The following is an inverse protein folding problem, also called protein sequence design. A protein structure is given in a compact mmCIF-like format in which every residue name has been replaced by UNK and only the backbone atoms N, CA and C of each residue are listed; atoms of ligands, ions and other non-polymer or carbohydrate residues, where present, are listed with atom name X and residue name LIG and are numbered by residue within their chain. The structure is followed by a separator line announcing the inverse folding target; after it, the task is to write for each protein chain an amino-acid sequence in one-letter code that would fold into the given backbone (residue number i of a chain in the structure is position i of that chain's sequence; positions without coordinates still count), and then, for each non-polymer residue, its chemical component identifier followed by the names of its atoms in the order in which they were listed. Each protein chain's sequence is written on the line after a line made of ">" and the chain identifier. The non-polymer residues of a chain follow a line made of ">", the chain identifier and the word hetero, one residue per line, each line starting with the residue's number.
data_IF_933551611175
#
_entry.id   IF_933551611175
#
_cell.length_a   1.000
_cell.length_b   1.000
_cell.length_c   1.000
_cell.angle_alpha   90.00
_cell.angle_beta   90.00
_cell.angle_gamma   90.00
#
_symmetry.space_group_name_H-M   'P 1'
#
loop_
_entity.id
_entity.type
_entity.pdbx_description
1 polymer ?
#
# COMPACT_ATOMS: atom_id res chain seq x y z
N UNK A 1 9.99 4.39 8.45
CA UNK A 1 9.10 2.48 8.77
C UNK A 1 9.78 2.53 10.45
N UNK A 2 8.69 2.11 11.09
CA UNK A 2 9.00 2.15 12.87
C UNK A 2 8.76 0.92 13.11
N UNK A 3 9.29 0.04 14.10
CA UNK A 3 8.83 -1.19 14.97
C UNK A 3 8.06 -1.20 15.36
N UNK A 4 6.84 -2.80 15.33
CA UNK A 4 5.59 -3.17 15.34
C UNK A 4 5.68 -3.65 16.84
N UNK A 5 5.86 -2.56 17.54
CA UNK A 5 6.18 -2.44 19.11
C UNK A 5 5.79 -1.28 20.05
N UNK A 6 5.22 -1.43 21.33
CA UNK A 6 4.81 -0.02 21.84
C UNK A 6 3.68 1.03 21.45
N UNK A 7 4.36 1.86 21.03
CA UNK A 7 2.77 3.05 20.55
C UNK A 7 2.67 2.92 19.39
N UNK A 8 3.65 2.18 18.14
CA UNK A 8 3.02 2.27 16.90
C UNK A 8 2.39 0.70 16.86
N UNK A 9 2.30 -0.07 17.78
CA UNK A 9 1.45 -1.43 17.61
C UNK A 9 0.08 -0.83 18.28
N UNK A 10 -0.22 0.06 18.98
CA UNK A 10 -1.32 0.44 19.67
C UNK A 10 -2.22 1.61 18.77
N UNK A 11 -1.43 2.10 17.89
CA UNK A 11 -2.02 2.88 16.91
C UNK A 11 -2.28 1.61 16.11
N UNK A 12 -1.74 0.89 15.56
CA UNK A 12 -2.43 0.30 14.33
C UNK A 12 -3.45 -0.70 15.22
N UNK A 13 -3.82 -1.68 15.98
CA UNK A 13 -4.64 -2.01 16.88
C UNK A 13 -5.89 -1.04 16.97
N UNK A 14 -5.77 -0.42 17.44
CA UNK A 14 -6.87 0.70 17.75
C UNK A 14 -7.62 1.36 16.29
N UNK A 15 -6.71 1.46 15.24
CA UNK A 15 -7.15 1.94 14.08
C UNK A 15 -8.09 0.30 13.31
N UNK A 16 -7.59 -0.69 14.24
CA UNK A 16 -8.50 -1.90 13.74
C UNK A 16 -9.60 -2.20 14.28
N UNK A 17 -9.65 -1.35 15.50
CA UNK A 17 -11.28 -1.27 16.15
C UNK A 17 -11.95 -0.73 17.05
N UNK A 18 -11.82 0.46 15.99
CA UNK A 18 -12.42 1.89 16.28
C UNK A 18 -12.23 2.58 15.08
N UNK A 19 -13.27 3.46 14.74
CA UNK A 19 -13.54 4.26 13.47
C UNK A 19 -13.11 6.00 14.18
N UNK A 20 -12.32 6.12 14.78
CA UNK A 20 -11.67 7.41 15.31
C UNK A 20 -11.50 8.80 14.56
N UNK A 21 -11.83 9.40 14.35
CA UNK A 21 -10.87 10.55 13.37
C UNK A 21 -9.27 10.64 13.80
N UNK A 22 -8.62 10.71 15.02
CA UNK A 22 -7.10 10.42 15.50
C UNK A 22 -6.35 9.64 14.40
N UNK A 23 -7.42 8.51 14.39
CA UNK A 23 -6.46 6.97 13.47
C UNK A 23 -6.39 7.50 11.91
N UNK A 24 -7.76 8.65 11.23
CA UNK A 24 -7.57 8.94 10.06
C UNK A 24 -6.60 10.00 10.06
N UNK A 25 -6.33 10.52 11.06
CA UNK A 25 -5.39 12.30 11.08
C UNK A 25 -4.06 11.37 10.74
N UNK A 26 -3.87 10.18 11.49
CA UNK A 26 -2.31 9.37 11.63
C UNK A 26 -2.09 8.72 10.53
N UNK A 27 -3.26 8.09 9.97
CA UNK A 27 -3.12 7.38 8.39
C UNK A 27 -2.52 8.73 7.23
N UNK A 28 -3.45 9.31 7.20
CA UNK A 28 -3.36 10.45 6.43
C UNK A 28 -1.80 11.04 6.26
N UNK A 29 -1.32 11.52 7.67
CA UNK A 29 0.16 12.21 7.58
C UNK A 29 1.35 10.89 7.24
N UNK A 30 0.82 9.59 7.83
CA UNK A 30 1.76 8.72 7.28
C UNK A 30 2.11 8.15 6.29
N UNK A 31 0.34 8.51 5.43
CA UNK A 31 0.61 8.48 3.68
C UNK A 31 1.03 9.04 3.14
N UNK A 32 0.75 10.79 3.60
CA UNK A 32 2.01 11.62 2.98
C UNK A 32 3.61 11.41 2.75
N UNK A 33 3.70 10.98 4.32
CA UNK A 33 5.27 10.67 4.13
C UNK A 33 5.43 9.60 3.33
N UNK A 34 5.05 8.62 3.33
CA UNK A 34 5.45 7.46 2.25
C UNK A 34 5.14 8.14 0.99
N UNK A 35 3.88 8.20 0.54
CA UNK A 35 3.57 8.55 -0.75
C UNK A 35 4.61 9.22 -1.59
N UNK A 36 5.30 10.63 -0.82
CA UNK A 36 6.61 11.35 -1.27
C UNK A 36 7.91 10.90 -1.22
N UNK A 37 8.14 9.81 -0.36
CA UNK A 37 9.33 8.85 -0.08
C UNK A 37 9.30 8.18 -1.33
N UNK A 38 8.00 7.48 -1.59
CA UNK A 38 7.74 6.25 -2.76
C UNK A 38 7.80 6.77 -4.40
N UNK A 39 7.53 8.00 -4.10
CA UNK A 39 7.81 8.87 -5.50
C UNK A 39 9.31 8.86 -6.03
N UNK A 40 10.26 8.91 -5.09
CA UNK A 40 12.11 8.97 -5.03
C UNK A 40 12.21 7.32 -5.40
N UNK A 41 11.49 6.56 -4.57
CA UNK A 41 11.63 5.18 -5.06
C UNK A 41 11.39 4.45 -6.28
N UNK A 42 10.05 4.79 -7.23
CA UNK A 42 10.09 4.75 -8.15
C UNK A 42 10.42 5.39 -9.49
N UNK A 43 11.64 6.28 -8.80
CA UNK A 43 11.96 7.69 -9.97
C UNK A 43 11.22 7.87 -10.88
N UNK A 44 9.90 8.39 -10.03
CA UNK A 44 8.81 9.22 -10.75
C UNK A 44 8.44 10.55 -10.44
N UNK A 45 9.19 10.89 -9.30
CA UNK A 45 9.23 12.27 -8.61
C UNK A 45 9.57 13.28 -9.43
N UNK A 46 8.75 14.49 -9.50
CA UNK A 46 8.82 15.62 -9.61
C UNK A 46 10.06 16.46 -9.23
N UNK A 47 10.14 18.00 -10.20
CA UNK A 47 10.88 18.78 -9.20
C UNK A 47 10.01 19.07 -8.51
N UNK A 48 10.66 19.49 -7.24
CA UNK A 48 10.41 20.64 -6.08
C UNK A 48 8.93 21.54 -6.25
N UNK A 49 7.89 21.40 -5.63
CA UNK A 49 7.10 23.16 -6.15
C UNK A 49 8.07 24.18 -6.16
N UNK A 50 8.87 24.54 -5.44
CA UNK A 50 9.61 26.04 -5.48
C UNK A 50 10.78 25.88 -6.48
N UNK A 51 10.65 24.71 -7.41
CA UNK A 51 11.47 25.16 -8.88
C UNK A 51 10.37 25.03 -10.20
N UNK A 52 9.26 25.48 -10.00
CA UNK A 52 8.33 25.71 -10.64
C UNK A 52 7.66 26.81 -11.19
N UNK A 53 8.59 27.48 -10.56
CA UNK A 53 8.88 28.96 -10.84
C UNK A 53 9.36 29.22 -12.01
N UNK A 54 8.70 29.71 -12.99
CA UNK A 54 9.61 30.79 -14.43
C UNK A 54 10.48 29.56 -15.55
N UNK A 55 9.73 28.49 -15.85
CA UNK A 55 9.92 27.90 -17.49
C UNK A 55 8.87 27.36 -17.70
N UNK A 56 8.40 28.49 -18.24
CA UNK A 56 7.79 27.89 -19.12
C UNK A 56 8.63 27.98 -20.72
N UNK A 57 9.30 26.85 -20.41
CA UNK A 57 9.81 25.79 -21.50
C UNK A 57 9.09 24.80 -22.05
N UNK A 58 8.53 24.64 -23.13
CA UNK A 58 7.80 23.52 -23.92
C UNK A 58 8.59 22.11 -23.61
N UNK A 59 9.47 21.76 -23.24
CA UNK A 59 9.52 20.24 -22.67
C UNK A 59 8.22 19.01 -23.18
N UNK A 60 8.75 18.69 -24.33
CA UNK A 60 7.78 17.45 -24.84
C UNK A 60 8.04 16.48 -24.13
N UNK A 61 6.94 15.54 -23.50
CA UNK A 61 7.65 14.42 -22.97
C UNK A 61 7.59 13.75 -23.64
N UNK A 62 8.75 13.28 -23.96
CA UNK A 62 10.06 12.14 -24.27
C UNK A 62 9.30 10.70 -23.53
N UNK A 63 8.59 10.65 -22.88
CA UNK A 63 8.44 9.18 -22.18
C UNK A 63 6.80 9.18 -22.02
N UNK A 64 6.58 8.00 -22.30
CA UNK A 64 5.25 7.53 -22.56
C UNK A 64 4.55 7.76 -20.95
N UNK A 65 2.94 8.10 -20.85
CA UNK A 65 2.43 8.08 -19.57
C UNK A 65 2.86 6.88 -19.04
N UNK A 66 3.09 6.90 -17.32
CA UNK A 66 3.33 6.32 -16.54
C UNK A 66 2.15 6.17 -15.75
N UNK A 67 1.72 4.88 -15.46
CA UNK A 67 0.64 4.31 -14.61
C UNK A 67 1.00 4.07 -13.58
N UNK A 68 0.72 4.13 -12.27
CA UNK A 68 1.16 3.26 -10.67
C UNK A 68 -0.19 2.82 -10.52
N UNK A 69 -0.54 1.71 -10.05
CA UNK A 69 -1.04 1.21 -9.13
C UNK A 69 -1.18 0.76 -8.04
N UNK A 70 -1.67 1.49 -6.92
CA UNK A 70 -1.25 1.82 -5.30
C UNK A 70 -2.38 0.41 -4.85
N UNK A 71 -2.07 -0.85 -4.40
CA UNK A 71 -2.87 -1.98 -4.45
C UNK A 71 -3.27 -1.87 -3.05
N UNK A 72 -4.37 -1.40 -2.22
CA UNK A 72 -3.98 -1.93 -0.68
C UNK A 72 -4.53 -4.21 -0.28
N UNK A 73 -3.77 -4.23 0.40
CA UNK A 73 -3.35 -5.45 1.13
C UNK A 73 -5.02 -5.74 1.44
N UNK A 74 -5.60 -6.92 0.74
CA UNK A 74 -6.75 -7.49 0.83
C UNK A 74 -7.69 -7.74 2.28
N UNK A 75 -8.42 -7.04 3.19
CA UNK A 75 -9.18 -7.51 4.52
C UNK A 75 -10.21 -8.17 3.77
N UNK A 76 -10.60 -9.09 5.35
CA UNK A 76 -11.48 -9.81 5.25
C UNK A 76 -12.74 -9.22 5.40
N UNK A 77 -14.12 -9.91 4.85
CA UNK A 77 -15.39 -8.94 4.54
C UNK A 77 -15.88 -8.12 5.64
N UNK A 78 -15.92 -9.25 7.00
CA UNK A 78 -16.27 -8.71 8.18
C UNK A 78 -15.71 -7.66 8.31
N UNK A 79 -14.38 -7.30 8.31
CA UNK A 79 -13.74 -6.05 8.73
C UNK A 79 -13.71 -4.90 7.68
N UNK A 80 -14.63 -5.54 6.26
CA UNK A 80 -14.65 -4.10 5.55
C UNK A 80 -16.21 -3.72 5.49
N UNK A 81 -16.98 -4.75 6.20
CA UNK A 81 -18.76 -4.13 6.69
C UNK A 81 -18.26 -3.71 7.73
N UNK A 82 -17.61 -3.76 8.73
CA UNK A 82 -17.09 -2.88 9.92
C UNK A 82 -16.51 -1.44 9.73
N UNK A 83 -15.92 -1.44 8.45
CA UNK A 83 -15.53 0.10 8.39
C UNK A 83 -14.08 0.06 9.21
N UNK A 84 -13.68 -1.57 9.54
CA UNK A 84 -12.44 -1.74 10.12
C UNK A 84 -11.40 -1.46 9.00
N UNK A 85 -10.89 -1.12 7.85
CA UNK A 85 -10.01 -1.62 7.21
C UNK A 85 -8.91 0.39 7.14
N UNK A 86 -7.44 -0.76 7.38
CA UNK A 86 -6.34 0.30 7.73
C UNK A 86 -5.58 0.76 6.14
N UNK A 87 -5.76 -0.78 5.41
CA UNK A 87 -4.88 -0.91 4.31
C UNK A 87 -5.69 0.22 3.28
N UNK A 88 -6.79 0.06 2.91
CA UNK A 88 -7.95 1.14 2.06
C UNK A 88 -7.46 2.29 2.22
N UNK A 89 -7.69 2.87 3.46
CA UNK A 89 -7.51 4.65 4.18
C UNK A 89 -6.13 4.96 3.60
N UNK A 90 -5.18 4.39 3.92
CA UNK A 90 -3.43 4.44 3.78
C UNK A 90 -2.96 4.52 2.14
N UNK A 91 -3.63 3.37 1.17
CA UNK A 91 -3.36 3.24 0.08
C UNK A 91 -3.91 4.49 -0.27
N UNK A 92 -5.49 5.11 0.07
CA UNK A 92 -5.78 6.67 -0.52
C UNK A 92 -4.89 7.40 -0.35
N UNK A 93 -4.17 7.48 1.39
CA UNK A 93 -3.45 8.46 1.26
C UNK A 93 -1.83 8.65 0.61
N UNK A 94 -1.53 6.85 0.81
CA UNK A 94 -0.04 7.10 -0.22
C UNK A 94 -0.20 7.64 -1.59
N UNK A 95 -1.46 7.06 -2.33
CA UNK A 95 -2.04 7.69 -3.90
C UNK A 95 -2.24 8.95 -3.96
N UNK A 96 -2.39 9.93 -3.26
CA UNK A 96 -2.73 11.55 -3.03
C UNK A 96 -1.33 11.92 -3.20
N UNK A 97 -0.17 11.61 -1.74
CA UNK A 97 0.92 12.13 -1.46
C UNK A 97 1.90 11.35 -2.88
N UNK A 98 2.34 10.57 -3.66
CA UNK A 98 2.57 10.22 -4.66
C UNK A 98 2.59 10.70 -6.09
N UNK A 99 0.95 10.83 -6.25
CA UNK A 99 0.50 11.83 -6.95
C UNK A 99 0.87 13.36 -7.06
N UNK A 100 0.47 14.01 -6.03
CA UNK A 100 1.22 15.32 -5.82
C UNK A 100 2.61 15.75 -5.65
N UNK A 101 3.49 14.48 -5.95
CA UNK A 101 4.99 14.49 -5.37
C UNK A 101 5.70 14.20 -6.89
N UNK A 102 4.55 13.42 -8.02
CA UNK A 102 4.89 12.32 -9.30
C UNK A 102 5.44 13.67 -10.66
N UNK A 103 6.14 13.43 -11.57
CA UNK A 103 6.26 14.33 -12.35
C UNK A 103 4.51 14.40 -13.61
N UNK A 104 5.36 15.59 -14.47
CA UNK A 104 4.09 15.19 -15.23
C UNK A 104 3.83 13.84 -16.50
N UNK A 105 2.74 13.39 -16.40
CA UNK A 105 2.71 12.14 -17.27
C UNK A 105 2.34 11.13 -16.30
N UNK A 106 2.89 11.21 -14.89
CA UNK A 106 2.44 9.94 -14.41
C UNK A 106 1.21 9.61 -13.43
N UNK A 107 0.52 8.86 -13.91
CA UNK A 107 -0.76 8.88 -13.32
C UNK A 107 -0.97 7.90 -12.39
N UNK A 108 -1.63 7.85 -11.23
CA UNK A 108 -1.93 7.42 -9.38
C UNK A 108 -2.86 6.63 -9.67
N UNK A 109 -3.29 5.63 -9.72
CA UNK A 109 -4.57 5.36 -9.63
C UNK A 109 -4.63 4.12 -8.02
N UNK A 110 -5.83 4.54 -6.91
CA UNK A 110 -5.81 3.33 -6.28
C UNK A 110 -6.71 2.45 -6.50
N UNK A 111 -6.32 0.73 -6.93
CA UNK A 111 -7.30 0.06 -7.43
C UNK A 111 -7.46 -1.62 -6.55
N UNK A 112 -8.39 -1.61 -6.05
CA UNK A 112 -8.71 -2.92 -5.23
C UNK A 112 -8.58 -4.32 -5.77
N UNK A 113 -7.61 -4.64 -7.01
CA UNK A 113 -6.80 -5.44 -7.39
C UNK A 113 -7.02 -7.01 -6.76
N UNK A 114 -7.22 -7.14 -5.17
CA UNK A 114 -6.90 -8.50 -5.13
C UNK A 114 -8.05 -8.15 -3.80
N UNK A 115 -8.22 -9.72 -3.58
CA UNK A 115 -9.43 -9.91 -2.68
C UNK A 115 -9.20 -11.46 -2.40
N UNK A 116 -9.71 -11.93 -0.86
CA UNK A 116 -9.47 -12.62 -0.07
C UNK A 116 -10.77 -13.85 -0.73
N UNK A 117 -10.48 -15.29 -0.93
CA UNK A 117 -11.24 -16.52 -1.57
C UNK A 117 -11.92 -16.54 -0.17
N UNK A 118 -13.52 -16.65 -0.25
CA UNK A 118 -14.12 -17.20 0.64
C UNK A 118 -14.11 -18.90 1.07
N UNK A 119 -13.80 -18.84 2.46
CA UNK A 119 -13.07 -19.90 3.51
C UNK A 119 -11.66 -19.52 4.07
N UNK A 120 -10.86 -18.96 3.07
CA UNK A 120 -9.70 -18.78 3.46
C UNK A 120 -9.17 -17.82 4.76
N UNK A 121 -10.33 -17.31 5.17
CA UNK A 121 -10.38 -16.62 6.48
C UNK A 121 -10.24 -17.24 8.15
N UNK A 122 -10.62 -18.71 7.99
CA UNK A 122 -11.07 -19.16 9.49
C UNK A 122 -10.02 -19.43 10.30
N UNK A 123 -8.69 -19.76 9.66
CA UNK A 123 -7.41 -20.24 10.61
C UNK A 123 -7.16 -19.29 11.35
N UNK A 124 -7.70 -18.71 12.79
CA UNK A 124 -6.90 -17.62 13.21
C UNK A 124 -6.28 -18.46 14.67
N UNK A 125 -6.09 -19.62 14.43
CA UNK A 125 -5.96 -20.47 15.72
C UNK A 125 -4.08 -20.68 15.79
N UNK A 126 -3.73 -20.53 14.74
CA UNK A 126 -2.32 -22.02 13.98
C UNK A 126 -1.20 -20.87 14.11
N UNK A 127 -0.12 -21.75 14.46
CA UNK A 127 0.92 -21.16 14.66
C UNK A 127 1.78 -21.03 13.34
N UNK A 128 2.81 -19.69 13.77
CA UNK A 128 3.47 -18.60 12.73
C UNK A 128 3.56 -19.61 11.18
N UNK A 129 4.72 -20.78 11.22
CA UNK A 129 4.89 -21.56 10.41
C UNK A 129 3.94 -21.69 9.31
N UNK A 130 2.40 -22.34 10.12
CA UNK A 130 1.54 -23.02 9.43
C UNK A 130 0.83 -21.86 8.47
N UNK A 131 1.12 -20.66 9.25
CA UNK A 131 -0.01 -19.21 8.44
C UNK A 131 0.64 -19.02 6.85
N UNK A 132 2.09 -19.62 6.65
CA UNK A 132 2.70 -18.83 5.78
C UNK A 132 2.22 -19.89 4.75
N UNK A 133 2.31 -21.33 4.56
CA UNK A 133 1.45 -22.66 3.99
C UNK A 133 -0.06 -21.99 3.59
N UNK A 134 -0.74 -21.40 4.65
CA UNK A 134 -1.77 -21.53 4.95
C UNK A 134 -2.50 -19.96 3.96
N UNK A 135 -1.53 -19.53 3.47
CA UNK A 135 -2.13 -18.09 2.50
C UNK A 135 -1.63 -18.56 0.69
N UNK A 136 -1.28 -19.52 0.64
CA UNK A 136 -0.64 -19.58 -0.66
C UNK A 136 -2.57 -19.94 -1.20
N UNK A 137 -2.60 -19.67 -2.65
CA UNK A 137 -3.80 -19.50 -2.88
C UNK A 137 -5.08 -19.36 -2.30
N UNK A 138 -4.86 -18.19 -1.35
CA UNK A 138 -5.96 -17.75 0.08
C UNK A 138 -6.45 -16.31 -1.01
N UNK A 139 -5.68 -15.86 -2.42
CA UNK A 139 -6.65 -14.95 -2.92
C UNK A 139 -6.55 -15.09 -4.14
N UNK A 140 -7.58 -14.27 -5.23
CA UNK A 140 -7.30 -13.82 -6.43
C UNK A 140 -7.55 -12.88 -6.98
N UNK A 141 -7.13 -12.22 -8.26
CA UNK A 141 -7.41 -11.07 -8.56
C UNK A 141 -8.84 -10.72 -8.71
N UNK A 142 -8.97 -9.58 -8.92
CA UNK A 142 -10.24 -8.81 -9.70
C UNK A 142 -9.69 -8.39 -11.01
N UNK A 143 -8.65 -7.82 -11.02
CA UNK A 143 -7.51 -6.38 -12.33
C UNK A 143 -6.18 -7.36 -12.14
N UNK A 144 -5.94 -7.78 -13.42
CA UNK A 144 -4.70 -7.84 -13.47
C UNK A 144 -4.00 -6.38 -14.11
N UNK A 145 -2.93 -5.87 -14.06
CA UNK A 145 -1.81 -4.88 -14.09
C UNK A 145 -1.72 -5.13 -15.89
N UNK A 146 -1.89 -4.12 -16.63
CA UNK A 146 -1.58 -3.70 -17.72
C UNK A 146 0.26 -3.56 -17.87
N UNK A 147 0.78 -4.46 -18.93
CA UNK A 147 2.06 -4.23 -19.25
C UNK A 147 2.76 -2.89 -18.80
N UNK A 148 3.83 -2.80 -18.19
CA UNK A 148 4.11 -1.21 -17.95
C UNK A 148 3.43 -1.01 -16.94
N UNK A 149 2.58 -0.90 -16.27
CA UNK A 149 1.96 0.04 -14.91
C UNK A 149 2.64 -0.66 -13.48
N UNK A 150 3.35 0.18 -13.00
CA UNK A 150 4.27 -0.09 -11.69
C UNK A 150 2.71 -0.49 -10.90
N UNK A 151 3.38 -1.20 -9.75
CA UNK A 151 2.44 -2.38 -8.68
C UNK A 151 3.03 -1.99 -7.72
N UNK A 152 1.97 -1.39 -6.69
CA UNK A 152 2.69 -1.08 -4.92
C UNK A 152 1.61 -1.32 -4.36
N UNK A 153 2.16 -2.79 -3.61
CA UNK A 153 1.18 -3.07 -2.50
C UNK A 153 1.08 -2.00 -1.30
N UNK A 154 0.39 -2.01 -0.56
CA UNK A 154 -0.10 -1.12 0.42
C UNK A 154 -0.43 -2.50 1.65
N UNK A 155 0.21 -2.21 2.99
CA UNK A 155 -0.36 -2.93 3.79
C UNK A 155 -0.01 -2.59 5.13
N UNK A 156 -1.05 -2.31 6.31
CA UNK A 156 -0.94 -2.34 7.50
C UNK A 156 0.72 -2.60 8.34
N UNK A 157 0.70 -4.16 8.48
CA UNK A 157 1.94 -4.51 9.08
C UNK A 157 2.25 -5.96 8.24
N UNK A 158 3.45 -5.63 7.75
CA UNK A 158 3.97 -6.75 7.28
C UNK A 158 4.68 -7.72 8.26
N UNK A 159 4.54 -8.55 8.65
CA UNK A 159 5.26 -9.66 9.50
C UNK A 159 6.09 -10.63 9.21
N UNK A 160 5.78 -11.79 8.43
CA UNK A 160 6.08 -12.65 7.57
C UNK A 160 6.38 -12.87 6.36
N UNK A 161 5.60 -11.86 5.66
CA UNK A 161 5.70 -11.29 4.26
C UNK A 161 4.43 -12.21 3.18
N UNK A 162 3.93 -13.17 4.42
CA UNK A 162 3.36 -13.97 3.11
C UNK A 162 2.10 -13.09 2.70
N UNK A 163 1.37 -12.29 3.12
CA UNK A 163 0.10 -11.46 2.27
C UNK A 163 0.68 -10.72 1.01
N UNK A 164 1.83 -10.31 1.26
CA UNK A 164 2.79 -9.95 -0.02
C UNK A 164 2.69 -10.52 -0.66
N UNK A 165 3.66 -11.52 -0.56
CA UNK A 165 4.27 -12.98 -1.36
C UNK A 165 2.51 -13.53 -2.10
N UNK A 166 1.40 -13.17 -1.70
CA UNK A 166 0.49 -13.90 -2.10
C UNK A 166 -0.19 -12.74 -3.12
N UNK A 167 0.32 -11.61 -2.80
CA UNK A 167 -0.46 -10.37 -3.35
C UNK A 167 0.27 -10.42 -4.51
N UNK A 168 1.87 -10.51 -4.67
CA UNK A 168 2.57 -10.52 -5.54
C UNK A 168 2.60 -12.23 -6.92
N UNK A 169 2.07 -12.97 -6.26
CA UNK A 169 1.80 -13.90 -7.43
C UNK A 169 0.25 -13.48 -7.84
N UNK A 170 -0.39 -13.34 -7.61
CA UNK A 170 -1.73 -13.11 -8.08
C UNK A 170 -1.78 -11.80 -9.26
N UNK A 171 -1.06 -10.48 -8.72
CA UNK A 171 -0.92 -9.70 -9.70
C UNK A 171 -0.03 -9.35 -10.84
N UNK A 172 1.00 -10.48 -10.34
CA UNK A 172 2.11 -10.93 -11.21
C UNK A 172 3.11 -10.22 -11.03
N UNK A 173 3.55 -9.57 -9.92
CA UNK A 173 4.76 -8.64 -9.69
C UNK A 173 4.56 -7.44 -8.40
N UNK A 174 5.30 -7.44 -8.20
CA UNK A 174 4.97 -5.98 -7.66
C UNK A 174 6.54 -4.79 -7.37
N UNK A 175 5.96 -3.27 -7.65
CA UNK A 175 7.75 -2.98 -7.59
C UNK A 175 7.97 -2.20 -6.70
N UNK A 176 7.06 -2.20 -5.84
CA UNK A 176 7.19 -1.42 -4.34
C UNK A 176 6.19 -2.16 -3.03
N UNK A 177 6.53 -1.96 -2.05
CA UNK A 177 5.73 -2.41 -1.09
C UNK A 177 6.07 -1.22 0.20
N UNK A 178 4.64 -0.79 0.52
CA UNK A 178 4.72 0.19 1.61
C UNK A 178 3.76 -0.28 2.63
N UNK A 179 4.60 0.04 4.01
CA UNK A 179 3.66 -0.58 5.30
C UNK A 179 4.57 0.53 6.35
N UNK A 180 3.61 0.27 7.28
CA UNK A 180 3.33 1.54 8.48
C UNK A 180 4.73 0.76 9.05
N UNK A 181 4.63 -0.58 9.61
CA UNK A 181 5.27 -1.25 9.96
C UNK A 181 5.70 -2.66 9.99
N UNK A 182 7.19 -3.12 10.61
CA UNK A 182 7.55 -4.57 10.36
C UNK A 182 7.77 -5.06 11.47
N UNK A 183 7.91 -6.06 12.09
CA UNK A 183 8.42 -6.46 12.90
C UNK A 183 10.35 -6.00 13.31
N UNK A 184 10.46 -5.60 14.20
CA UNK A 184 11.98 -5.51 14.52
C UNK A 184 12.63 -6.76 14.43
N UNK A 185 14.00 -6.75 13.55
CA UNK A 185 14.88 -7.73 13.82
C UNK A 185 15.44 -8.22 14.95
N UNK A 186 14.76 -8.76 15.77
CA UNK A 186 15.38 -9.23 16.85
C UNK A 186 17.04 -9.70 16.45
N UNK A 187 17.84 -8.81 17.25
CA UNK A 187 19.48 -8.90 16.87
C UNK A 187 19.73 -10.14 18.09
#
# INVERSE_FOLDING_TARGET
>A
MGDYAGPLRRIVLTAKHSARTDVTDFLDEAGARLGTALARVLGVAGAPAAARGSRQGRATPTGGAVEVWVVPAPSSWKRRLRGRQVAMPLARAVARALAASARVGVRVRVVDAVRLRVGASSQSGKAGAQRTVGRMGAMRALAVPPRGVLVVAVDDVVTTGATIREMERVVGGLDAVVTLCRPGLIS
#
